data_IF_444043038252
#
_entry.id   IF_444043038252
#
_cell.length_a   1.000
_cell.length_b   1.000
_cell.length_c   1.000
_cell.angle_alpha   90.00
_cell.angle_beta   90.00
_cell.angle_gamma   90.00
#
_symmetry.space_group_name_H-M   'P 1'
#
loop_
_entity.id
_entity.type
_entity.pdbx_description
1 polymer ?
#
# COMPACT_ATOMS: atom_id res chain seq x y z
N UNK A 1 9.29 9.05 -12.56
CA UNK A 1 9.23 7.95 -12.17
C UNK A 1 10.18 7.01 -13.09
N UNK A 2 10.63 7.29 -14.81
CA UNK A 2 11.82 6.42 -15.09
C UNK A 2 13.07 7.08 -15.23
N UNK A 3 13.06 8.57 -14.82
CA UNK A 3 14.04 8.87 -14.55
C UNK A 3 15.16 8.90 -13.43
N UNK A 4 13.88 8.43 -11.96
CA UNK A 4 14.89 8.16 -11.03
C UNK A 4 15.37 6.73 -10.69
N UNK A 5 14.74 6.21 -11.67
CA UNK A 5 15.58 4.69 -11.95
C UNK A 5 16.93 4.90 -11.47
N UNK A 6 17.38 5.57 -12.26
CA UNK A 6 18.63 6.29 -12.65
C UNK A 6 19.70 6.43 -11.41
N UNK A 7 19.10 6.71 -9.94
CA UNK A 7 19.72 7.69 -9.06
C UNK A 7 19.80 6.05 -7.94
N UNK A 8 18.60 5.13 -8.23
CA UNK A 8 18.40 4.15 -7.02
C UNK A 8 17.75 3.01 -8.30
N UNK A 9 18.71 2.19 -8.04
CA UNK A 9 18.39 0.60 -8.63
C UNK A 9 17.42 0.14 -8.45
N UNK A 10 16.62 0.12 -6.98
CA UNK A 10 15.61 -0.46 -6.44
C UNK A 10 14.85 -0.02 -7.00
N UNK A 11 14.23 1.10 -7.61
CA UNK A 11 13.11 1.89 -8.36
C UNK A 11 13.09 0.76 -9.45
N UNK A 12 14.11 1.05 -10.39
CA UNK A 12 14.12 -0.33 -11.59
C UNK A 12 13.28 -1.56 -11.65
N UNK A 13 13.19 -2.17 -10.50
CA UNK A 13 12.66 -3.30 -9.94
C UNK A 13 10.74 -2.90 -10.30
N UNK A 14 10.51 -1.83 -9.44
CA UNK A 14 9.10 -1.65 -9.37
C UNK A 14 8.73 -1.09 -10.62
N UNK A 15 9.30 -0.31 -11.91
CA UNK A 15 9.01 0.19 -12.77
C UNK A 15 7.89 -0.57 -13.54
N UNK A 16 8.42 -1.94 -13.89
CA UNK A 16 7.33 -2.93 -14.90
C UNK A 16 6.14 -3.09 -14.23
N UNK A 17 6.50 -3.14 -12.92
CA UNK A 17 4.80 -3.23 -11.93
C UNK A 17 3.82 -2.10 -12.12
N UNK A 18 4.11 -1.17 -12.48
CA UNK A 18 3.79 0.37 -12.20
C UNK A 18 2.16 0.21 -13.18
N UNK A 19 1.38 0.34 -12.71
CA UNK A 19 -0.21 0.13 -14.06
C UNK A 19 -0.65 -1.17 -14.00
N UNK A 20 0.09 -2.02 -13.36
CA UNK A 20 -0.48 -3.57 -13.33
C UNK A 20 -1.09 -3.71 -12.30
N UNK A 21 -2.61 -4.25 -12.53
CA UNK A 21 -3.73 -4.74 -11.15
C UNK A 21 -3.00 -5.94 -11.22
N UNK A 22 -2.00 -6.34 -9.81
CA UNK A 22 -1.44 -7.75 -9.64
C UNK A 22 -3.13 -8.26 -9.07
N UNK A 23 -3.52 -9.89 -9.79
CA UNK A 23 -4.37 -10.75 -8.74
C UNK A 23 -3.83 -11.44 -7.80
N UNK A 24 -3.41 -10.63 -6.81
CA UNK A 24 -3.01 -10.93 -5.64
C UNK A 24 -4.28 -11.73 -4.64
N UNK A 25 -4.53 -12.63 -4.15
CA UNK A 25 -5.16 -13.05 -3.31
C UNK A 25 -4.41 -13.77 -1.94
N UNK A 26 -5.13 -13.62 -0.54
CA UNK A 26 -4.79 -13.90 0.69
C UNK A 26 -5.30 -15.55 1.16
N UNK A 27 -6.04 -16.10 -0.36
CA UNK A 27 -6.27 -17.19 -0.46
C UNK A 27 -5.41 -18.51 0.51
N UNK A 28 -3.81 -18.35 0.12
CA UNK A 28 -2.48 -19.46 0.34
C UNK A 28 -2.75 -19.63 1.95
N UNK A 29 -2.96 -17.59 2.32
CA UNK A 29 -2.14 -17.80 3.68
C UNK A 29 -3.18 -18.46 4.44
N UNK A 30 -4.02 -17.86 4.26
CA UNK A 30 -5.71 -18.38 5.25
C UNK A 30 -5.64 -20.33 4.91
N UNK A 31 -4.90 -20.89 4.19
CA UNK A 31 -5.16 -22.34 3.60
C UNK A 31 -4.43 -22.85 4.38
N UNK A 32 -2.88 -22.18 4.30
CA UNK A 32 -1.48 -23.04 4.94
C UNK A 32 -1.14 -22.62 5.91
N UNK A 33 -1.28 -21.43 6.20
CA UNK A 33 -0.77 -20.39 7.91
C UNK A 33 -1.74 -20.57 9.00
N UNK A 34 -3.11 -20.73 8.58
CA UNK A 34 -4.60 -20.66 9.07
C UNK A 34 -4.63 -18.72 9.74
N UNK A 35 -4.07 -18.19 8.54
CA UNK A 35 -4.34 -16.46 9.11
C UNK A 35 -5.93 -16.22 8.81
N UNK A 36 -6.24 -15.36 9.88
CA UNK A 36 -7.27 -14.81 9.67
C UNK A 36 -7.42 -13.28 9.69
N UNK A 37 -7.12 -12.44 8.55
CA UNK A 37 -6.75 -11.20 8.39
C UNK A 37 -8.24 -10.69 8.81
N UNK A 38 -7.97 -9.57 9.21
CA UNK A 38 -9.17 -8.28 9.73
C UNK A 38 -9.96 -8.63 8.44
N UNK A 39 -10.86 -7.34 8.75
CA UNK A 39 -11.92 -7.14 7.44
C UNK A 39 -11.14 -5.72 6.82
N UNK A 40 -11.90 -5.67 5.66
CA UNK A 40 -11.00 -4.50 4.68
C UNK A 40 -11.25 -3.42 5.56
N UNK A 41 -12.00 -3.10 5.87
CA UNK A 41 -13.14 -2.08 6.82
C UNK A 41 -11.86 -1.53 7.74
N UNK A 42 -11.79 -2.37 8.47
CA UNK A 42 -11.16 -2.30 10.10
C UNK A 42 -9.36 -2.08 9.57
N UNK A 43 -9.34 -2.99 8.18
CA UNK A 43 -7.66 -2.41 8.28
C UNK A 43 -7.51 -1.15 7.13
N UNK A 44 -8.35 -0.33 6.54
CA UNK A 44 -8.39 0.93 5.98
C UNK A 44 -8.16 1.72 7.21
N UNK A 45 -9.35 1.60 8.51
CA UNK A 45 -9.04 2.11 9.49
C UNK A 45 -8.21 2.19 10.44
N UNK A 46 -7.73 1.20 10.58
CA UNK A 46 -6.37 1.26 10.99
C UNK A 46 -4.97 1.74 10.71
N UNK A 47 -5.24 1.78 9.54
CA UNK A 47 -4.40 2.63 8.50
C UNK A 47 -4.25 3.92 8.90
N UNK A 48 -5.97 4.59 8.70
CA UNK A 48 -6.01 5.92 8.83
C UNK A 48 -5.87 6.38 10.32
N UNK A 49 -6.02 5.61 11.09
CA UNK A 49 -5.44 5.89 12.41
C UNK A 49 -4.29 6.06 12.66
N UNK A 50 -3.25 5.57 12.03
CA UNK A 50 -2.12 5.01 12.53
C UNK A 50 -1.30 6.34 11.34
N UNK A 51 -1.82 6.64 10.37
CA UNK A 51 -1.47 7.78 9.37
C UNK A 51 -1.42 9.38 10.36
N UNK A 52 -2.90 9.26 11.50
CA UNK A 52 -2.99 10.20 12.29
C UNK A 52 -2.12 10.37 13.27
N UNK A 53 -1.84 9.17 13.84
CA UNK A 53 -1.08 9.18 15.12
C UNK A 53 0.15 9.74 14.73
N UNK A 54 1.01 9.35 13.73
CA UNK A 54 2.10 9.71 13.00
C UNK A 54 2.32 10.79 12.45
N UNK A 55 1.67 11.92 12.33
CA UNK A 55 1.70 12.93 11.64
C UNK A 55 1.67 13.10 10.49
N UNK A 56 1.57 11.69 9.47
CA UNK A 56 2.01 11.74 8.26
C UNK A 56 0.55 12.27 6.91
N UNK A 57 -0.65 12.78 7.73
CA UNK A 57 -1.57 13.51 6.57
C UNK A 57 -1.25 15.02 6.67
N UNK A 58 -1.14 15.16 4.86
CA UNK A 58 -0.88 16.64 4.33
C UNK A 58 -2.17 17.19 4.98
N UNK A 59 -2.06 18.29 5.50
CA UNK A 59 -3.44 19.25 5.62
C UNK A 59 -4.01 19.31 3.73
N UNK A 60 -5.27 19.56 3.72
CA UNK A 60 -6.35 19.15 2.45
C UNK A 60 -6.19 21.18 2.31
N UNK A 61 -6.00 21.39 1.60
CA UNK A 61 -6.62 22.71 1.09
C UNK A 61 -8.05 22.58 0.71
N UNK A 62 -8.24 23.06 1.97
CA UNK A 62 -10.33 23.81 1.32
C UNK A 62 -10.28 24.00 0.17
N UNK A 63 -11.32 23.04 -0.53
CA UNK A 63 -12.01 23.65 -1.90
C UNK A 63 -12.85 24.23 -1.73
N UNK A 64 -13.04 25.71 -1.62
CA UNK A 64 -14.12 26.44 -1.51
C UNK A 64 -15.03 26.40 -2.34
#
# INVERSE_FOLDING_TARGET
MRLSSLVDSSIAQIIPELGTAKNATNEKARRVLGWKPRSNEDAVIATAESLVQRGLLRKSKTAV
#
